data_IF_592525485486
#
_entry.id   IF_592525485486
#
_cell.length_a   1.000
_cell.length_b   1.000
_cell.length_c   1.000
_cell.angle_alpha   90.00
_cell.angle_beta   90.00
_cell.angle_gamma   90.00
#
_symmetry.space_group_name_H-M   'P 1'
#
loop_
_entity.id
_entity.type
_entity.pdbx_description
1 polymer ?
#
# COMPACT_ATOMS: atom_id res chain seq x y z
N UNK A 1 11.23 33.28 -15.28
CA UNK A 1 11.23 31.98 -14.64
C UNK A 1 9.98 31.74 -14.48
N UNK A 2 9.81 30.50 -14.97
CA UNK A 2 8.37 29.66 -15.38
C UNK A 2 8.49 28.95 -13.71
N UNK A 3 7.08 29.33 -13.05
CA UNK A 3 7.04 28.64 -11.38
C UNK A 3 6.78 27.35 -11.70
N UNK A 4 7.20 26.26 -11.43
CA UNK A 4 7.13 25.12 -11.55
C UNK A 4 6.59 24.35 -10.65
N UNK A 5 5.52 23.88 -11.49
CA UNK A 5 3.86 23.36 -10.61
C UNK A 5 3.86 22.41 -9.49
N UNK A 6 5.05 21.30 -9.74
CA UNK A 6 5.76 20.15 -8.93
C UNK A 6 7.19 20.12 -8.86
N UNK A 7 7.62 20.36 -7.77
CA UNK A 7 8.95 19.70 -7.25
C UNK A 7 9.44 18.74 -8.33
N UNK A 8 8.95 17.47 -8.85
CA UNK A 8 9.49 16.69 -9.65
C UNK A 8 9.99 17.15 -10.73
N UNK A 9 9.42 18.28 -11.56
CA UNK A 9 9.39 18.80 -13.09
C UNK A 9 10.57 19.40 -12.90
N UNK A 10 11.81 19.94 -11.59
CA UNK A 10 13.08 20.41 -11.66
C UNK A 10 14.07 19.21 -11.84
N UNK A 11 13.66 17.73 -11.59
CA UNK A 11 14.18 16.66 -11.61
C UNK A 11 14.05 16.20 -12.97
N UNK A 12 13.03 16.70 -13.70
CA UNK A 12 13.00 16.01 -15.57
C UNK A 12 11.69 15.47 -15.49
N UNK A 13 11.37 15.40 -14.07
CA UNK A 13 9.90 14.04 -13.98
C UNK A 13 8.76 14.50 -14.24
N UNK A 14 7.36 13.64 -14.49
CA UNK A 14 6.30 14.15 -14.84
C UNK A 14 5.69 14.07 -12.93
N UNK A 15 6.34 13.06 -12.24
CA UNK A 15 5.42 13.19 -10.93
C UNK A 15 6.28 12.44 -10.20
N UNK A 16 6.14 11.96 -9.12
CA UNK A 16 6.32 11.64 -7.67
C UNK A 16 7.04 10.19 -8.40
N UNK A 17 8.35 10.09 -8.00
CA UNK A 17 8.68 8.42 -8.35
C UNK A 17 9.22 7.51 -6.82
N UNK A 18 8.50 7.80 -6.03
CA UNK A 18 8.55 7.68 -4.94
C UNK A 18 6.80 7.00 -4.56
N UNK A 19 5.98 7.17 -5.12
CA UNK A 19 4.77 6.62 -5.44
C UNK A 19 4.36 4.98 -4.53
N UNK A 20 3.55 5.14 -3.60
CA UNK A 20 3.51 3.95 -2.45
C UNK A 20 1.75 3.19 -3.13
N UNK A 21 1.44 3.75 -3.97
CA UNK A 21 0.42 3.34 -4.56
C UNK A 21 0.45 1.68 -5.74
N UNK A 22 -0.21 0.94 -5.49
CA UNK A 22 0.20 -0.21 -6.23
C UNK A 22 0.19 0.03 -8.09
N UNK A 23 0.77 -0.57 -8.43
CA UNK A 23 1.01 -0.80 -9.81
C UNK A 23 -0.14 -1.23 -10.64
N UNK A 24 -1.24 -0.01 -11.45
CA UNK A 24 -2.47 -0.50 -11.87
C UNK A 24 -2.06 -1.41 -13.01
N UNK A 25 -3.14 -2.19 -13.29
CA UNK A 25 -3.62 -2.32 -15.13
C UNK A 25 -3.75 -2.20 -15.90
N UNK A 26 -4.58 -0.86 -15.43
CA UNK A 26 -5.12 0.05 -16.47
C UNK A 26 -5.19 1.28 -15.91
N UNK A 27 -4.73 2.79 -16.54
CA UNK A 27 -4.67 4.63 -15.87
C UNK A 27 -3.91 4.41 -15.13
N UNK A 28 -2.48 3.76 -14.79
CA UNK A 28 -1.14 4.06 -13.90
C UNK A 28 -0.39 5.17 -14.91
N UNK A 29 0.40 5.91 -14.11
CA UNK A 29 1.23 6.34 -14.48
C UNK A 29 2.59 5.59 -14.99
N UNK A 30 2.63 4.99 -15.00
CA UNK A 30 3.80 3.62 -15.29
C UNK A 30 3.24 2.08 -15.66
N UNK A 31 3.56 1.65 -16.89
CA UNK A 31 3.12 0.73 -17.12
C UNK A 31 3.87 -0.57 -16.53
N UNK A 32 2.75 -1.71 -15.82
CA UNK A 32 3.21 -2.25 -14.87
C UNK A 32 4.41 -2.98 -15.16
N UNK A 33 3.72 -3.40 -16.79
CA UNK A 33 5.06 -4.48 -17.21
C UNK A 33 6.33 -4.39 -17.06
N UNK A 34 6.50 -3.08 -16.96
CA UNK A 34 8.06 -2.34 -17.24
C UNK A 34 8.69 -2.19 -15.80
N UNK A 35 7.98 -1.57 -14.83
CA UNK A 35 8.36 -1.13 -14.02
C UNK A 35 8.24 -2.25 -12.75
N UNK A 36 7.78 -3.20 -12.77
CA UNK A 36 7.59 -4.64 -11.85
C UNK A 36 9.42 -5.23 -11.90
N UNK A 37 9.55 -5.77 -10.69
CA UNK A 37 10.93 -5.69 -10.84
C UNK A 37 10.68 -7.18 -9.47
N UNK A 38 12.03 -8.35 -10.33
CA UNK A 38 11.90 -9.71 -8.78
C UNK A 38 10.75 -10.65 -8.95
N UNK A 39 10.82 -11.58 -8.39
CA UNK A 39 9.78 -12.37 -7.64
C UNK A 39 9.57 -13.14 -9.19
N UNK A 40 10.72 -13.60 -9.85
CA UNK A 40 10.43 -14.50 -11.43
C UNK A 40 9.53 -15.59 -10.44
N UNK A 41 10.22 -16.41 -9.44
CA UNK A 41 9.61 -17.67 -9.00
C UNK A 41 8.19 -17.89 -8.48
N UNK A 42 7.73 -16.54 -7.74
CA UNK A 42 6.26 -16.52 -7.21
C UNK A 42 5.70 -16.16 -8.43
N UNK A 43 6.05 -15.50 -9.56
CA UNK A 43 5.02 -15.08 -10.84
C UNK A 43 5.17 -16.19 -11.46
N UNK A 44 6.03 -16.69 -12.07
CA UNK A 44 5.69 -18.32 -12.33
C UNK A 44 4.65 -19.53 -11.75
N UNK A 45 5.25 -19.44 -10.80
CA UNK A 45 3.99 -19.86 -9.67
C UNK A 45 2.39 -19.75 -10.04
N UNK A 46 2.10 -18.28 -9.62
CA UNK A 46 1.17 -17.87 -9.83
C UNK A 46 0.42 -17.75 -10.89
N UNK A 47 1.22 -17.99 -12.31
CA UNK A 47 0.93 -18.07 -13.36
C UNK A 47 0.40 -19.60 -13.76
N UNK A 48 1.34 -20.32 -13.36
CA UNK A 48 1.28 -21.89 -13.43
C UNK A 48 0.16 -22.28 -13.09
N UNK A 49 -0.66 -21.84 -11.29
CA UNK A 49 -1.48 -22.07 -11.18
C UNK A 49 -2.74 -21.85 -11.91
N UNK A 50 -2.90 -20.74 -12.36
CA UNK A 50 -3.87 -19.61 -13.41
C UNK A 50 -3.97 -20.72 -14.38
N UNK A 51 -3.07 -21.08 -15.55
CA UNK A 51 -2.62 -22.10 -16.28
C UNK A 51 -3.60 -22.99 -16.55
N UNK A 52 -2.58 -24.03 -15.13
CA UNK A 52 -3.11 -25.14 -15.29
C UNK A 52 -4.56 -25.73 -15.08
N UNK A 53 -5.14 -24.87 -13.44
CA UNK A 53 -5.83 -25.58 -12.81
C UNK A 53 -7.64 -24.75 -13.39
N UNK A 54 -8.58 -25.66 -13.34
CA UNK A 54 -9.94 -25.08 -13.75
C UNK A 54 -10.63 -24.50 -12.88
N UNK A 55 -10.21 -24.69 -11.46
CA UNK A 55 -10.55 -23.99 -9.97
C UNK A 55 -9.44 -24.35 -9.02
N UNK A 56 -9.47 -22.58 -9.32
CA UNK A 56 -8.28 -22.55 -7.60
C UNK A 56 -8.59 -21.15 -6.96
N UNK A 57 -8.23 -21.45 -5.61
CA UNK A 57 -8.19 -20.68 -4.77
C UNK A 57 -6.90 -20.01 -4.13
N UNK A 58 -6.13 -19.34 -4.07
CA UNK A 58 -4.76 -19.18 -3.20
C UNK A 58 -4.54 -17.65 -3.12
N UNK A 59 -3.98 -17.88 -1.86
CA UNK A 59 -3.89 -17.05 -1.04
C UNK A 59 -2.49 -15.98 -0.79
N UNK A 60 -2.35 -14.43 -1.56
CA UNK A 60 -0.84 -14.23 -1.40
C UNK A 60 -0.60 -13.20 -0.23
N UNK A 61 0.18 -13.84 0.70
CA UNK A 61 0.07 -12.82 2.54
C UNK A 61 1.37 -12.96 1.85
N UNK A 62 2.14 -11.90 2.90
CA UNK A 62 3.48 -11.05 3.07
C UNK A 62 3.41 -9.87 4.11
N UNK A 63 4.15 -9.40 4.25
CA UNK A 63 3.96 -7.84 5.14
C UNK A 63 3.47 -7.17 4.34
N UNK A 64 2.85 -5.95 5.21
CA UNK A 64 2.74 -4.55 4.97
C UNK A 64 3.04 -3.64 4.18
N UNK A 65 3.00 -3.60 2.80
CA UNK A 65 3.83 -3.08 1.95
C UNK A 65 5.25 -3.42 1.31
N UNK A 66 4.94 -4.87 1.30
CA UNK A 66 5.76 -5.86 0.52
C UNK A 66 5.43 -5.38 -1.26
N UNK A 67 3.95 -5.30 -1.54
CA UNK A 67 3.71 -5.05 -2.92
C UNK A 67 2.98 -6.16 -3.46
N UNK A 68 2.21 -6.71 -2.36
CA UNK A 68 1.32 -8.29 -2.69
C UNK A 68 0.40 -7.46 -3.92
N UNK A 69 -0.07 -6.45 -3.76
CA UNK A 69 -1.31 -5.69 -5.02
C UNK A 69 -0.55 -5.52 -6.18
N UNK A 70 0.34 -4.96 -6.60
CA UNK A 70 1.21 -4.66 -7.62
C UNK A 70 1.72 -6.14 -8.19
N UNK A 71 2.11 -7.15 -7.03
CA UNK A 71 2.20 -8.60 -7.78
C UNK A 71 1.64 -9.35 -8.28
N UNK A 72 -0.07 -9.09 -7.98
CA UNK A 72 -1.21 -10.03 -8.69
C UNK A 72 -1.87 -9.25 -9.99
N UNK A 73 -1.27 -7.88 -9.86
CA UNK A 73 -1.70 -7.07 -10.64
C UNK A 73 -0.61 -7.71 -11.99
N UNK A 74 0.55 -7.75 -11.52
CA UNK A 74 1.26 -7.76 -12.71
C UNK A 74 1.73 -9.17 -13.25
N UNK A 75 0.95 -10.45 -12.22
CA UNK A 75 0.47 -11.74 -12.98
C UNK A 75 -0.43 -11.14 -13.39
N UNK A 76 -1.73 -10.69 -13.41
CA UNK A 76 -2.82 -10.82 -14.34
C UNK A 76 -2.95 -9.86 -15.58
N UNK A 77 -1.98 -9.15 -15.87
CA UNK A 77 -1.70 -8.39 -16.87
C UNK A 77 -0.85 -9.32 -17.95
N UNK A 78 0.08 -10.14 -17.28
CA UNK A 78 0.94 -11.33 -18.29
C UNK A 78 0.10 -12.51 -18.45
N UNK A 79 -1.31 -12.62 -17.87
CA UNK A 79 -1.96 -13.54 -18.50
C UNK A 79 -2.26 -13.45 -19.87
N UNK A 80 -2.18 -14.11 -21.04
CA UNK A 80 -2.42 -14.23 -22.34
C UNK A 80 -4.10 -13.03 -22.81
N UNK A 81 -3.75 -12.09 -23.58
CA UNK A 81 -5.31 -11.59 -23.42
C UNK A 81 -6.12 -12.19 -23.80
N UNK A 82 -7.68 -12.30 -23.66
CA UNK A 82 -8.77 -13.02 -24.36
C UNK A 82 -8.61 -14.29 -23.66
N UNK A 83 -7.25 -15.18 -23.03
CA UNK A 83 -8.10 -16.63 -22.11
C UNK A 83 -8.03 -16.55 -21.24
N UNK A 84 -8.53 -15.62 -20.54
CA UNK A 84 -8.92 -15.34 -19.09
C UNK A 84 -9.37 -13.65 -18.87
N UNK A 85 -10.71 -13.96 -18.85
CA UNK A 85 -11.28 -12.93 -18.19
C UNK A 85 -10.66 -12.33 -17.03
N UNK A 86 -9.83 -10.78 -16.64
CA UNK A 86 -9.91 -9.99 -15.60
C UNK A 86 -10.21 -8.78 -15.39
N UNK A 87 -10.59 -8.76 -14.26
CA UNK A 87 -11.20 -6.85 -13.83
C UNK A 87 -10.36 -6.02 -14.06
N UNK A 88 -11.10 -4.96 -14.03
CA UNK A 88 -9.84 -3.80 -14.13
C UNK A 88 -8.63 -3.66 -12.82
N UNK A 89 -9.78 -3.19 -11.85
CA UNK A 89 -9.15 -2.74 -10.31
C UNK A 89 -9.51 -4.43 -9.27
N UNK A 90 -8.50 -4.08 -8.42
CA UNK A 90 -8.63 -4.94 -7.49
C UNK A 90 -10.28 -4.96 -6.94
N UNK A 91 -10.64 -5.59 -6.32
CA UNK A 91 -11.90 -6.44 -5.36
C UNK A 91 -11.45 -5.71 -3.48
N UNK A 92 -11.34 -4.63 -3.29
CA UNK A 92 -11.21 -4.43 -1.67
C UNK A 92 -12.33 -4.60 -0.91
N UNK A 93 -12.33 -5.80 -0.04
CA UNK A 93 -13.13 -6.15 0.73
C UNK A 93 -13.39 -5.22 1.66
N UNK A 94 -13.99 -4.73 2.47
CA UNK A 94 -14.67 -4.36 3.72
C UNK A 94 -15.07 -4.84 4.68
N UNK A 95 -14.83 -4.09 5.89
CA UNK A 95 -14.94 -4.76 7.42
C UNK A 95 -16.79 -4.93 7.62
N UNK A 96 -17.44 -4.19 7.04
CA UNK A 96 -18.88 -4.36 7.01
C UNK A 96 -19.78 -5.53 5.90
N UNK A 97 -18.71 -5.72 5.19
CA UNK A 97 -19.28 -6.84 3.76
C UNK A 97 -20.16 -8.30 4.48
N UNK A 98 -21.63 -8.19 4.17
CA UNK A 98 -21.80 -9.44 3.91
C UNK A 98 -21.63 -10.31 2.65
N UNK A 99 -22.54 -11.60 3.15
CA UNK A 99 -22.17 -12.55 1.59
C UNK A 99 -23.29 -11.83 0.67
N UNK A 100 -24.00 -11.44 0.57
CA UNK A 100 -25.00 -10.43 -0.55
C UNK A 100 -23.37 -9.16 -1.19
N UNK A 101 -23.15 -8.45 0.11
CA UNK A 101 -22.23 -7.04 -0.57
C UNK A 101 -20.89 -7.54 -1.10
N UNK A 102 -20.64 -8.50 -0.93
CA UNK A 102 -19.52 -9.71 -1.62
C UNK A 102 -19.69 -10.03 -2.77
N UNK A 103 -20.83 -10.28 -3.20
CA UNK A 103 -21.18 -10.83 -4.36
C UNK A 103 -21.82 -9.45 -5.51
N UNK A 104 -22.45 -8.35 -4.99
CA UNK A 104 -22.20 -7.79 -5.59
C UNK A 104 -21.70 -6.92 -6.36
N UNK A 105 -20.33 -6.77 -4.77
CA UNK A 105 -18.92 -5.72 -5.46
C UNK A 105 -17.97 -6.65 -6.46
N UNK A 106 -18.02 -7.90 -6.54
CA UNK A 106 -17.74 -9.16 -7.37
C UNK A 106 -18.34 -8.89 -8.53
N UNK A 107 -19.92 -8.63 -8.96
CA UNK A 107 -20.38 -8.20 -10.27
C UNK A 107 -20.66 -7.02 -10.68
N UNK A 108 -20.36 -6.30 -9.70
CA UNK A 108 -19.88 -4.61 -9.97
C UNK A 108 -18.58 -4.55 -10.54
N UNK A 109 -17.49 -5.44 -10.39
CA UNK A 109 -16.28 -5.32 -10.99
C UNK A 109 -16.14 -5.66 -12.39
N UNK A 110 -16.77 -6.66 -12.71
CA UNK A 110 -16.77 -7.38 -13.61
C UNK A 110 -17.84 -6.68 -14.63
N UNK A 111 -18.65 -6.40 -14.41
CA UNK A 111 -19.44 -5.19 -15.36
C UNK A 111 -18.44 -3.85 -15.56
N UNK A 112 -18.29 -3.09 -14.88
CA UNK A 112 -17.10 -2.04 -15.07
C UNK A 112 -16.24 -2.43 -16.01
N UNK A 113 -15.34 -3.61 -15.48
CA UNK A 113 -14.72 -4.29 -16.91
C UNK A 113 -15.14 -4.07 -18.21
N UNK A 114 -16.38 -5.12 -18.52
CA UNK A 114 -16.92 -5.07 -19.93
C UNK A 114 -17.68 -3.70 -20.26
N UNK A 115 -17.80 -2.85 -19.62
CA UNK A 115 -18.01 -1.26 -19.91
C UNK A 115 -16.57 -0.60 -20.59
N UNK A 116 -15.31 -0.61 -19.88
CA UNK A 116 -14.27 0.21 -20.17
C UNK A 116 -13.86 -0.66 -20.90
N UNK A 117 -13.53 -1.97 -20.95
CA UNK A 117 -12.67 -2.53 -22.15
C UNK A 117 -13.30 -3.09 -23.49
N UNK A 118 -12.29 -2.03 -24.41
CA UNK A 118 -12.48 -1.79 -25.96
C UNK A 118 -12.22 -3.20 -26.58
N UNK A 119 -11.78 -4.14 -26.31
CA UNK A 119 -11.60 -5.45 -26.88
C UNK A 119 -12.95 -6.28 -26.48
N UNK A 120 -13.82 -5.96 -25.53
CA UNK A 120 -14.49 -6.73 -25.19
C UNK A 120 -16.09 -6.12 -25.44
N UNK A 121 -16.14 -6.68 -26.77
CA UNK A 121 -17.71 -5.96 -27.67
C UNK A 121 -18.89 -6.16 -26.78
N UNK A 122 -19.38 -5.49 -25.90
CA UNK A 122 -20.86 -5.86 -25.22
C UNK A 122 -22.30 -6.46 -26.03
N UNK A 123 -21.70 -6.46 -27.06
CA UNK A 123 -22.79 -7.07 -28.12
C UNK A 123 -22.62 -8.51 -28.01
N UNK A 124 -21.56 -9.57 -27.80
CA UNK A 124 -21.40 -10.45 -27.33
C UNK A 124 -22.36 -10.64 -25.96
N UNK A 125 -22.60 -10.19 -24.83
CA UNK A 125 -23.01 -10.45 -24.01
C UNK A 125 -24.22 -10.31 -24.11
N UNK A 126 -25.07 -11.36 -23.54
CA UNK A 126 -26.71 -10.95 -24.10
C UNK A 126 -27.03 -9.76 -22.88
N UNK A 127 -27.96 -9.35 -23.50
CA UNK A 127 -28.39 -7.92 -22.85
C UNK A 127 -29.43 -7.88 -21.91
N UNK A 128 -30.17 -8.65 -21.48
CA UNK A 128 -30.84 -8.52 -20.19
C UNK A 128 -29.88 -8.99 -19.23
N UNK A 129 -28.34 -10.21 -19.48
CA UNK A 129 -27.94 -10.10 -18.81
C UNK A 129 -26.93 -9.03 -18.00
N UNK A 130 -26.97 -7.92 -19.30
CA UNK A 130 -25.99 -6.92 -18.80
C UNK A 130 -27.22 -6.16 -18.29
N UNK A 131 -28.36 -5.93 -18.30
CA UNK A 131 -29.26 -4.92 -17.87
C UNK A 131 -29.55 -4.96 -16.53
N UNK A 132 -29.40 -6.28 -16.50
CA UNK A 132 -29.76 -7.32 -14.66
C UNK A 132 -28.04 -6.66 -13.85
N UNK A 133 -27.06 -6.74 -15.03
CA UNK A 133 -25.65 -6.34 -14.22
C UNK A 133 -25.37 -4.70 -13.82
N UNK A 134 -26.33 -4.03 -14.54
CA UNK A 134 -26.46 -2.19 -14.81
C UNK A 134 -27.19 -2.08 -13.55
N UNK A 135 -28.55 -2.72 -13.25
CA UNK A 135 -29.21 -2.91 -12.26
C UNK A 135 -28.51 -2.81 -11.28
N UNK A 136 -28.01 -3.76 -10.72
CA UNK A 136 -26.99 -4.56 -9.33
C UNK A 136 -25.65 -3.43 -9.23
N UNK A 137 -25.47 -3.16 -10.34
CA UNK A 137 -24.42 -2.20 -10.08
C UNK A 137 -24.81 -1.03 -9.44
N UNK A 138 -26.04 -0.51 -10.23
CA UNK A 138 -26.81 0.89 -9.56
C UNK A 138 -26.92 0.74 -7.88
N UNK A 139 -27.25 -0.21 -7.49
CA UNK A 139 -27.56 -0.86 -6.42
C UNK A 139 -26.44 -0.47 -5.44
N UNK A 140 -25.38 -0.72 -6.19
CA UNK A 140 -24.05 -0.62 -4.66
C UNK A 140 -23.55 0.57 -4.96
N UNK A 141 -23.34 1.31 -5.75
CA UNK A 141 -23.47 2.44 -5.77
C UNK A 141 -24.06 3.55 -5.25
N UNK A 142 -25.32 3.28 -5.27
CA UNK A 142 -26.32 4.07 -3.99
C UNK A 142 -25.99 4.05 -2.67
N UNK A 143 -25.87 2.15 -2.38
CA UNK A 143 -25.18 2.13 -1.04
C UNK A 143 -24.08 2.88 -0.96
N UNK A 144 -22.92 3.28 -1.51
CA UNK A 144 -21.99 3.25 -1.33
C UNK A 144 -21.91 5.00 -1.22
N UNK A 145 -22.85 5.42 -1.83
CA UNK A 145 -22.95 7.07 -2.02
C UNK A 145 -24.33 7.96 -0.81
N UNK A 146 -24.66 6.74 -0.13
CA UNK A 146 -25.43 6.82 0.85
C UNK A 146 -24.94 7.53 1.99
N UNK A 147 -23.44 7.45 2.32
CA UNK A 147 -22.78 8.44 3.01
C UNK A 147 -21.46 9.97 2.33
N UNK A 148 -23.00 10.88 2.28
CA UNK A 148 -22.67 12.30 1.62
C UNK A 148 -22.71 12.52 -0.32
N UNK A 149 -23.80 12.43 0.00
CA UNK A 149 -24.41 13.74 -1.41
C UNK A 149 -25.67 13.74 -1.71
N UNK A 150 -26.14 14.49 -0.64
CA UNK A 150 -27.67 15.92 -1.13
C UNK A 150 -27.20 16.05 -2.13
N UNK A 151 -27.57 15.85 -3.29
CA UNK A 151 -27.28 16.59 -4.55
C UNK A 151 -28.59 16.67 -5.12
N UNK A 152 -29.06 18.30 -4.89
CA UNK A 152 -30.17 18.94 -5.68
C UNK A 152 -30.02 18.88 -7.20
N UNK A 153 -30.73 18.42 -7.42
CA UNK A 153 -31.91 18.75 -8.76
C UNK A 153 -30.98 19.32 -9.93
N UNK A 154 -30.03 18.46 -10.90
CA UNK A 154 -30.48 18.81 -11.86
C UNK A 154 -30.91 18.19 -13.30
N UNK A 155 -31.70 18.71 -13.73
CA UNK A 155 -32.53 17.63 -14.93
C UNK A 155 -34.02 17.86 -14.79
N UNK A 156 -34.62 18.60 -15.50
CA UNK A 156 -36.13 18.87 -15.35
C UNK A 156 -36.71 17.52 -16.56
N UNK A 157 -37.68 16.62 -15.57
CA UNK A 157 -38.72 16.12 -15.99
C UNK A 157 -39.21 15.07 -15.01
N UNK A 158 -40.80 15.24 -15.23
CA UNK A 158 -41.51 14.40 -14.70
C UNK A 158 -41.27 13.37 -13.86
N UNK A 159 -41.44 13.58 -12.10
CA UNK A 159 -41.22 12.84 -11.38
C UNK A 159 -42.08 11.20 -11.19
N UNK A 160 -42.08 10.68 -11.66
CA UNK A 160 -42.48 9.39 -11.08
C UNK A 160 -41.49 8.62 -10.34
N UNK A 161 -42.20 8.55 -8.91
CA UNK A 161 -41.48 7.58 -8.26
C UNK A 161 -41.42 6.81 -8.16
N UNK A 162 -40.64 5.99 -9.34
CA UNK A 162 -40.41 4.54 -9.36
C UNK A 162 -40.28 3.93 -7.84
N UNK A 163 -41.19 3.65 -6.76
CA UNK A 163 -40.94 3.04 -6.24
C UNK A 163 -40.19 1.45 -6.83
N UNK A 164 -39.26 1.63 -6.94
CA UNK A 164 -38.73 0.08 -8.21
C UNK A 164 -38.41 -0.63 -6.71
N UNK A 165 -39.30 -1.87 -6.61
CA UNK A 165 -39.37 -2.85 -5.60
C UNK A 165 -37.81 -3.58 -5.60
N UNK A 166 -37.08 -3.33 -5.59
CA UNK A 166 -35.50 -3.97 -5.29
C UNK A 166 -36.34 -5.47 -4.94
N UNK A 167 -36.38 -6.42 -5.95
CA UNK A 167 -36.88 -8.06 -5.63
C UNK A 167 -35.62 -8.34 -4.36
N UNK A 168 -36.24 -8.80 -3.16
CA UNK A 168 -35.31 -9.49 -1.86
C UNK A 168 -34.03 -10.18 -2.97
N UNK A 169 -33.12 -9.87 -2.84
CA UNK A 169 -31.62 -10.60 -3.22
C UNK A 169 -31.25 -11.07 -2.14
N UNK A 170 -31.28 -12.42 -2.93
CA UNK A 170 -30.96 -13.65 -1.49
C UNK A 170 -29.81 -13.60 -2.48
N UNK A 171 -28.50 -14.42 -1.51
CA UNK A 171 -27.07 -14.83 -2.15
C UNK A 171 -27.48 -15.93 -2.71
N UNK A 172 -28.04 -16.96 -2.70
CA UNK A 172 -28.46 -17.78 -3.88
C UNK A 172 -29.00 -17.39 -5.50
N UNK A 173 -29.74 -16.49 -5.16
CA UNK A 173 -30.14 -15.72 -6.55
C UNK A 173 -28.92 -15.12 -7.48
N UNK A 174 -27.98 -14.54 -6.46
CA UNK A 174 -26.90 -13.64 -6.86
C UNK A 174 -25.70 -14.84 -7.29
N UNK A 175 -25.80 -16.33 -6.54
CA UNK A 175 -24.69 -17.04 -7.23
C UNK A 175 -25.13 -17.48 -8.30
N UNK A 176 -26.53 -17.57 -8.36
CA UNK A 176 -27.14 -18.16 -10.01
C UNK A 176 -26.80 -17.19 -11.30
N UNK A 177 -26.80 -15.70 -10.80
CA UNK A 177 -26.75 -15.00 -11.39
C UNK A 177 -24.99 -14.88 -12.12
N UNK A 178 -24.56 -14.94 -11.23
CA UNK A 178 -22.86 -15.09 -11.07
C UNK A 178 -22.25 -15.85 -12.43
N UNK A 179 -23.15 -17.45 -11.86
CA UNK A 179 -23.14 -18.17 -12.69
C UNK A 179 -22.99 -18.33 -14.17
N UNK A 180 -24.30 -17.73 -13.86
CA UNK A 180 -25.23 -17.50 -15.92
C UNK A 180 -23.91 -16.17 -16.35
N UNK A 181 -23.68 -15.66 -15.60
CA UNK A 181 -22.75 -14.49 -16.41
C UNK A 181 -21.30 -14.92 -16.40
N UNK A 182 -20.86 -16.04 -15.73
CA UNK A 182 -19.15 -16.48 -16.32
C UNK A 182 -19.77 -17.85 -17.57
N UNK A 183 -21.21 -17.89 -17.63
CA UNK A 183 -20.95 -18.75 -18.52
C UNK A 183 -21.56 -18.39 -19.92
N UNK A 184 -21.61 -17.03 -19.87
CA UNK A 184 -21.66 -16.05 -21.00
C UNK A 184 -20.65 -15.90 -21.62
N UNK A 185 -19.33 -15.40 -20.46
CA UNK A 185 -17.89 -14.67 -20.92
C UNK A 185 -17.34 -16.00 -21.68
N UNK A 186 -17.67 -17.14 -21.33
CA UNK A 186 -17.41 -18.53 -21.65
C UNK A 186 -17.94 -18.21 -23.27
N UNK A 187 -18.94 -18.30 -23.54
CA UNK A 187 -19.39 -17.91 -24.67
C UNK A 187 -19.10 -17.18 -25.57
N UNK A 188 -18.42 -16.18 -25.49
CA UNK A 188 -17.42 -14.82 -25.82
C UNK A 188 -15.78 -15.46 -26.12
N UNK A 189 -15.98 -16.04 -25.59
CA UNK A 189 -14.36 -17.02 -25.95
C UNK A 189 -13.27 -16.97 -24.44
N UNK A 190 -13.69 -16.63 -24.00
CA UNK A 190 -12.85 -16.76 -22.48
C UNK A 190 -13.00 -18.14 -21.71
N UNK A 191 -11.41 -18.61 -21.19
CA UNK A 191 -11.58 -20.04 -21.03
C UNK A 191 -12.06 -20.28 -19.51
N UNK A 192 -12.08 -18.73 -18.38
CA UNK A 192 -12.16 -18.71 -17.24
C UNK A 192 -11.99 -17.41 -16.95
N UNK A 193 -12.34 -17.19 -15.72
CA UNK A 193 -11.79 -15.76 -14.80
C UNK A 193 -11.19 -16.04 -13.74
N UNK A 194 -10.27 -14.55 -13.80
CA UNK A 194 -9.56 -14.55 -12.63
C UNK A 194 -9.86 -13.40 -11.91
N UNK A 195 -10.46 -13.48 -10.29
CA UNK A 195 -10.99 -12.26 -9.54
C UNK A 195 -9.54 -12.12 -8.61
N UNK A 196 -9.53 -10.86 -8.48
CA UNK A 196 -8.41 -10.60 -7.09
C UNK A 196 -9.54 -9.86 -6.19
N UNK A 197 -8.83 -10.50 -5.12
CA UNK A 197 -9.56 -9.58 -3.98
C UNK A 197 -8.25 -9.73 -2.74
N UNK A 198 -8.38 -7.96 -2.60
CA UNK A 198 -7.79 -7.50 -1.51
C UNK A 198 -7.76 -7.64 -0.22
N UNK A 199 -7.51 -7.31 0.80
CA UNK A 199 -7.51 -6.87 2.18
C UNK A 199 -8.58 -8.12 2.73
N UNK A 200 -8.33 -9.19 1.91
CA UNK A 200 -9.11 -10.76 2.80
C UNK A 200 -8.98 -10.76 4.29
N UNK A 201 -8.07 -10.23 5.13
CA UNK A 201 -7.71 -10.36 6.06
C UNK A 201 -9.10 -9.93 7.00
N UNK A 202 -9.14 -8.89 6.56
CA UNK A 202 -10.22 -8.02 7.18
C UNK A 202 -11.89 -8.31 7.43
N UNK A 203 -12.04 -9.45 6.90
CA UNK A 203 -13.23 -10.99 7.20
C UNK A 203 -12.93 -11.14 8.42
N UNK A 204 -11.49 -11.36 8.97
CA UNK A 204 -11.29 -12.14 9.76
C UNK A 204 -11.20 -11.41 11.01
N UNK A 205 -11.46 -10.75 11.61
CA UNK A 205 -11.73 -9.92 12.88
C UNK A 205 -12.55 -10.76 13.96
N UNK A 206 -11.41 -10.51 15.54
CA UNK A 206 -10.87 -11.80 15.67
C UNK A 206 -11.63 -12.73 17.16
N UNK A 207 -12.83 -12.63 16.36
CA UNK A 207 -14.27 -13.17 17.10
C UNK A 207 -14.01 -15.11 16.26
N UNK A 208 -13.32 -14.92 15.34
CA UNK A 208 -13.31 -15.72 14.02
C UNK A 208 -12.15 -16.21 13.41
N UNK A 209 -11.60 -17.07 14.41
CA UNK A 209 -10.35 -17.46 13.89
C UNK A 209 -9.66 -17.69 12.78
N UNK A 210 -8.92 -17.31 11.87
CA UNK A 210 -8.01 -17.64 10.77
C UNK A 210 -8.52 -19.54 9.85
N UNK A 211 -8.96 -19.65 10.54
CA UNK A 211 -9.68 -20.92 10.05
C UNK A 211 -10.30 -21.24 9.06
N UNK A 212 -11.08 -20.02 9.09
CA UNK A 212 -12.16 -20.22 8.11
C UNK A 212 -11.97 -19.85 6.29
N UNK A 213 -10.96 -18.74 6.11
CA UNK A 213 -10.68 -18.44 4.84
C UNK A 213 -9.64 -19.14 4.21
N UNK A 214 -8.68 -19.73 5.44
CA UNK A 214 -7.48 -20.74 5.09
C UNK A 214 -8.51 -21.99 4.10
N UNK A 215 -9.59 -22.61 4.81
CA UNK A 215 -10.18 -23.78 4.72
C UNK A 215 -10.90 -23.80 3.35
N UNK A 216 -10.77 -22.60 2.94
CA UNK A 216 -11.66 -22.53 1.69
C UNK A 216 -10.67 -22.19 0.88
N UNK A 217 -9.41 -22.21 1.11
CA UNK A 217 -8.25 -22.51 -0.14
C UNK A 217 -7.99 -23.79 -0.47
N UNK A 218 -7.76 -23.51 -1.85
CA UNK A 218 -7.61 -25.03 -2.73
C UNK A 218 -5.83 -25.27 -2.68
N UNK A 219 -5.05 -23.94 -2.99
CA UNK A 219 -4.05 -23.64 -3.18
C UNK A 219 -2.51 -23.27 -1.62
N UNK A 220 -1.73 -24.18 -1.40
CA UNK A 220 -0.43 -23.50 -0.56
C UNK A 220 -0.48 -21.95 -0.97
N UNK A 221 -0.51 -20.95 0.51
CA UNK A 221 -0.37 -19.56 -0.24
C UNK A 221 1.37 -19.29 -0.68
N UNK A 222 1.27 -18.05 -1.20
CA UNK A 222 2.32 -17.51 -1.81
C UNK A 222 2.60 -16.63 -1.07
N UNK A 223 3.77 -16.81 -0.12
CA UNK A 223 4.33 -15.77 0.93
C UNK A 223 5.73 -14.58 0.07
N UNK A 224 5.29 -13.52 -0.40
CA UNK A 224 5.80 -12.26 -0.35
C UNK A 224 6.97 -11.94 0.57
N UNK A 225 8.17 -11.99 0.27
CA UNK A 225 9.57 -11.59 1.18
C UNK A 225 9.48 -10.06 0.93
N UNK A 226 10.31 -8.93 1.68
CA UNK A 226 10.64 -7.85 0.53
C UNK A 226 11.42 -7.55 -0.03
N UNK A 227 11.65 -6.71 -1.28
CA UNK A 227 12.69 -6.85 -2.25
C UNK A 227 14.14 -6.99 -1.23
N UNK A 228 14.95 -7.68 -2.37
CA UNK A 228 16.37 -7.25 -1.91
C UNK A 228 16.56 -5.90 -1.86
N UNK A 229 17.92 -4.95 -1.90
CA UNK A 229 18.27 -3.31 -2.05
C UNK A 229 18.78 -3.44 -2.96
N UNK A 230 19.21 -4.39 -4.15
CA UNK A 230 19.27 -4.39 -5.23
C UNK A 230 17.97 -4.03 -6.19
N UNK A 231 16.80 -5.17 -6.09
CA UNK A 231 16.05 -5.01 -6.66
C UNK A 231 15.25 -3.88 -6.51
N UNK A 232 15.34 -2.88 -5.20
CA UNK A 232 14.52 -1.61 -4.90
C UNK A 232 15.19 -1.02 -5.62
N UNK A 233 16.56 -0.25 -5.66
CA UNK A 233 17.60 0.45 -6.49
C UNK A 233 17.27 0.50 -7.79
N UNK A 234 16.90 -0.61 -8.60
CA UNK A 234 16.34 -1.18 -10.06
C UNK A 234 15.18 -0.62 -10.50
N UNK A 235 14.08 -1.20 -9.20
CA UNK A 235 12.71 -0.39 -9.17
C UNK A 235 12.65 1.32 -9.22
N UNK A 236 13.85 1.68 -8.20
CA UNK A 236 13.56 3.33 -8.23
C UNK A 236 14.10 3.81 -9.70
N UNK A 237 15.38 3.07 -10.03
CA UNK A 237 15.82 3.69 -11.47
C UNK A 237 14.98 3.26 -12.64
N UNK A 238 14.17 2.30 -12.77
CA UNK A 238 13.24 2.33 -13.75
C UNK A 238 11.96 3.53 -14.01
N UNK A 239 11.77 3.87 -12.10
CA UNK A 239 10.93 4.52 -12.18
C UNK A 239 11.20 5.79 -12.49
N UNK A 240 12.15 6.33 -12.27
CA UNK A 240 12.72 7.82 -12.37
C UNK A 240 12.84 7.48 -14.21
N UNK A 241 13.82 6.45 -14.92
CA UNK A 241 13.24 6.51 -16.38
C UNK A 241 12.07 6.59 -16.62
N UNK A 242 10.90 6.48 -16.59
CA UNK A 242 9.47 6.16 -17.01
C UNK A 242 8.92 7.40 -16.77
N UNK A 243 9.09 7.79 -15.80
CA UNK A 243 8.81 9.16 -15.48
C UNK A 243 9.15 10.41 -16.08
N UNK A 244 10.24 10.19 -16.97
CA UNK A 244 10.90 11.23 -17.53
C UNK A 244 9.96 12.26 -18.24
N UNK A 245 10.02 13.70 -18.79
CA UNK A 245 9.50 14.80 -19.72
C UNK A 245 10.40 14.32 -20.93
N UNK A 246 9.50 13.82 -22.35
CA UNK A 246 10.01 14.22 -23.08
C UNK A 246 10.73 15.14 -23.75
N UNK A 247 12.73 15.03 -23.89
CA UNK A 247 13.34 16.09 -24.64
C UNK A 247 13.62 16.60 -23.29
N UNK A 248 13.33 16.16 -21.39
CA UNK A 248 14.62 16.69 -20.88
C UNK A 248 15.29 15.46 -20.38
N UNK A 249 16.68 15.40 -19.99
CA UNK A 249 17.01 14.99 -19.36
C UNK A 249 16.91 14.42 -17.85
N UNK A 250 16.62 13.59 -17.11
CA UNK A 250 16.14 13.23 -15.86
C UNK A 250 17.36 13.02 -15.16
N UNK A 251 16.85 13.55 -13.98
CA UNK A 251 18.12 14.12 -13.09
C UNK A 251 17.98 13.00 -11.91
N UNK A 252 18.76 12.12 -11.37
CA UNK A 252 18.41 11.57 -10.58
C UNK A 252 18.53 12.15 -8.97
N UNK A 253 17.36 12.09 -8.37
CA UNK A 253 17.34 13.07 -7.58
C UNK A 253 17.71 12.58 -5.92
N UNK A 254 18.88 11.51 -5.83
CA UNK A 254 19.61 11.04 -4.28
C UNK A 254 20.73 10.53 -4.86
N UNK A 255 21.73 10.51 -4.22
CA UNK A 255 22.63 9.10 -3.82
C UNK A 255 22.13 7.89 -3.27
N UNK A 256 23.03 6.99 -3.74
CA UNK A 256 22.61 5.22 -3.41
C UNK A 256 22.46 5.15 -1.89
N UNK A 257 23.96 5.47 -1.19
CA UNK A 257 23.74 5.28 0.30
C UNK A 257 22.83 5.48 0.78
N UNK A 258 21.48 6.55 0.76
CA UNK A 258 20.25 7.09 1.09
C UNK A 258 19.49 5.68 1.47
N UNK A 259 19.29 5.29 -0.19
CA UNK A 259 18.41 3.80 -0.46
C UNK A 259 19.08 2.92 0.71
N UNK A 260 20.20 2.56 1.38
CA UNK A 260 21.07 1.74 1.95
C UNK A 260 20.41 2.04 3.09
N UNK A 261 20.58 3.50 3.84
CA UNK A 261 20.19 3.65 4.90
C UNK A 261 18.81 3.11 5.46
N UNK A 262 18.01 4.19 4.48
CA UNK A 262 16.57 3.70 4.58
C UNK A 262 16.30 2.30 4.64
N UNK A 263 16.60 1.41 3.54
CA UNK A 263 16.19 -0.24 3.32
C UNK A 263 17.38 -0.57 4.93
N UNK A 264 17.97 -0.49 5.42
CA UNK A 264 18.18 -1.07 6.96
C UNK A 264 17.34 -0.48 7.92
N UNK A 265 16.73 0.79 8.05
CA UNK A 265 16.09 1.53 9.10
C UNK A 265 14.76 0.97 9.01
N UNK A 266 14.42 0.44 8.02
CA UNK A 266 12.92 -0.37 7.37
C UNK A 266 12.65 -1.90 7.63
N UNK A 267 14.08 -2.52 7.78
CA UNK A 267 14.11 -3.63 7.13
C UNK A 267 13.47 -4.24 5.66
N UNK A 268 13.70 -3.35 4.76
CA UNK A 268 13.35 -3.26 3.55
C UNK A 268 11.81 -3.31 3.25
N UNK A 269 11.24 -2.57 4.38
CA UNK A 269 9.50 -2.61 4.21
C UNK A 269 9.69 -1.25 3.36
N UNK A 270 9.13 -1.88 1.33
CA UNK A 270 8.94 -0.62 0.52
C UNK A 270 8.03 0.28 0.76
N UNK A 271 7.29 0.23 1.52
CA UNK A 271 6.12 1.72 1.84
C UNK A 271 7.10 2.47 2.38
N UNK A 272 7.46 2.18 3.40
CA UNK A 272 8.40 2.78 4.54
C UNK A 272 9.53 3.76 3.73
N UNK A 273 10.09 2.79 3.22
CA UNK A 273 11.53 3.44 2.34
C UNK A 273 10.65 4.44 1.54
N UNK A 274 10.02 4.55 0.46
CA UNK A 274 9.56 5.33 -0.52
C UNK A 274 8.35 6.52 -0.18
N UNK A 275 7.73 6.50 0.97
CA UNK A 275 7.04 7.42 1.89
C UNK A 275 7.94 8.38 2.42
N UNK A 276 9.33 7.64 2.73
CA UNK A 276 10.24 8.20 4.02
C UNK A 276 11.04 9.53 2.20
N UNK A 277 10.99 9.10 1.36
CA UNK A 277 11.68 9.45 0.18
C UNK A 277 10.93 10.96 0.11
N UNK A 278 9.66 10.24 -0.22
CA UNK A 278 8.85 11.28 -0.82
C UNK A 278 8.90 12.59 0.20
N UNK A 279 8.40 12.06 1.77
CA UNK A 279 8.58 13.52 2.42
C UNK A 279 9.92 13.96 2.74
N UNK A 280 11.12 13.18 2.37
CA UNK A 280 11.77 13.96 2.80
C UNK A 280 12.18 15.14 1.55
N UNK A 281 11.87 14.30 -0.22
CA UNK A 281 11.51 15.78 -1.20
C UNK A 281 10.51 16.94 -0.90
N UNK A 282 9.23 16.39 -0.66
CA UNK A 282 8.33 17.58 -0.24
C UNK A 282 8.39 18.62 1.16
N UNK A 283 9.49 18.36 1.57
CA UNK A 283 10.01 19.21 3.07
C UNK A 283 11.26 19.54 3.04
N UNK A 284 11.46 19.32 1.64
CA UNK A 284 12.83 19.73 1.06
C UNK A 284 13.09 21.01 -0.01
N UNK A 285 12.31 21.68 0.73
CA UNK A 285 11.99 23.60 -0.08
C UNK A 285 13.08 24.04 -0.29
N UNK A 286 13.75 24.39 -1.47
CA UNK A 286 15.06 24.59 -1.89
C UNK A 286 14.70 25.06 -3.16
N UNK A 287 14.50 27.00 -3.29
CA UNK A 287 14.71 27.74 -4.13
C UNK A 287 14.94 27.92 -5.61
N UNK A 288 13.62 26.91 -6.20
CA UNK A 288 13.77 26.14 -7.57
C UNK A 288 15.04 25.43 -8.34
N UNK A 289 15.69 25.22 -7.91
CA UNK A 289 17.21 24.31 -7.79
C UNK A 289 16.77 22.90 -7.51
N UNK A 290 17.21 21.75 -8.26
CA UNK A 290 17.41 20.45 -8.10
C UNK A 290 18.06 20.18 -6.86
N UNK A 291 18.33 19.54 -6.12
CA UNK A 291 19.13 19.31 -5.03
C UNK A 291 18.84 17.78 -5.25
N UNK A 292 20.55 17.00 -5.33
CA UNK A 292 21.02 15.80 -5.04
C UNK A 292 20.51 15.63 -3.07
N UNK A 293 19.57 14.75 -2.80
CA UNK A 293 19.68 14.35 -1.74
C UNK A 293 20.46 13.86 -1.52
N UNK A 294 21.41 13.92 -0.26
CA UNK A 294 22.39 13.03 -0.06
C UNK A 294 22.51 12.89 1.78
N UNK A 295 23.46 11.52 2.36
CA UNK A 295 22.71 11.15 3.86
C UNK A 295 22.99 12.40 4.99
N UNK A 296 23.09 13.58 4.76
CA UNK A 296 23.17 14.40 5.81
C UNK A 296 21.69 15.51 5.64
N UNK A 297 21.60 15.41 4.30
CA UNK A 297 20.27 16.35 3.87
C UNK A 297 19.10 15.49 4.37
N UNK A 298 19.49 14.33 4.21
CA UNK A 298 17.97 12.92 4.23
C UNK A 298 18.09 13.26 5.96
N UNK A 299 18.75 13.14 6.46
CA UNK A 299 18.99 13.07 7.87
C UNK A 299 18.31 14.25 8.86
N UNK A 300 18.62 15.73 7.92
CA UNK A 300 18.09 16.75 8.70
C UNK A 300 16.75 17.07 8.58
N UNK A 301 16.10 16.81 7.56
CA UNK A 301 15.13 16.90 6.88
C UNK A 301 13.88 15.73 7.16
N UNK A 302 14.41 15.07 7.67
CA UNK A 302 13.54 13.86 7.97
C UNK A 302 13.91 14.00 9.95
N UNK A 303 14.86 13.76 10.59
CA UNK A 303 14.71 14.32 11.96
C UNK A 303 13.78 15.65 12.10
N UNK A 304 13.89 16.47 11.26
CA UNK A 304 13.36 17.60 11.78
C UNK A 304 11.83 17.66 11.44
N UNK A 305 11.32 17.54 10.66
CA UNK A 305 10.33 16.85 9.72
C UNK A 305 9.48 15.78 11.19
N UNK A 306 9.90 14.96 12.01
CA UNK A 306 9.32 14.09 12.72
C UNK A 306 9.46 14.81 14.08
N UNK A 307 10.58 15.51 14.74
CA UNK A 307 10.42 16.87 15.68
C UNK A 307 8.98 17.45 15.48
N UNK A 308 8.81 18.46 14.58
CA UNK A 308 7.36 18.94 14.42
C UNK A 308 6.28 18.55 14.50
N UNK A 309 6.89 17.12 13.73
CA UNK A 309 5.07 16.43 13.57
C UNK A 309 4.95 15.58 15.02
N UNK A 310 5.71 15.46 16.14
CA UNK A 310 5.71 14.69 16.75
C UNK A 310 6.03 14.76 18.38
N UNK A 311 7.50 15.16 18.39
CA UNK A 311 8.12 15.62 19.64
C UNK A 311 7.46 16.93 20.25
N UNK A 312 7.36 17.74 19.56
CA UNK A 312 6.94 19.30 19.91
C UNK A 312 5.39 19.07 20.25
N UNK A 313 4.58 17.81 20.42
CA UNK A 313 3.46 18.14 20.82
C UNK A 313 3.15 17.18 21.86
N UNK A 314 4.30 16.43 22.61
CA UNK A 314 4.12 15.79 23.84
C UNK A 314 5.38 16.14 24.91
N UNK A 315 4.65 15.59 26.00
CA UNK A 315 5.86 16.05 27.25
C UNK A 315 7.05 15.12 27.31
N UNK A 316 7.62 15.31 28.01
CA UNK A 316 8.85 14.62 28.65
C UNK A 316 9.00 13.25 28.75
N UNK A 317 7.96 13.11 29.63
CA UNK A 317 7.66 12.08 30.34
C UNK A 317 7.01 10.87 28.76
N UNK A 318 6.33 11.67 27.95
CA UNK A 318 5.87 10.81 26.43
C UNK A 318 7.15 10.89 25.88
N UNK A 319 8.15 11.56 25.38
CA UNK A 319 8.87 11.75 24.99
C UNK A 319 9.94 10.08 25.25
N UNK A 320 9.71 9.58 26.62
CA UNK A 320 10.83 8.26 27.19
C UNK A 320 10.01 7.40 26.79
N UNK A 321 8.46 7.68 26.93
CA UNK A 321 7.79 6.50 26.88
C UNK A 321 8.18 5.59 25.12
N UNK A 322 7.80 6.75 24.17
CA UNK A 322 8.15 6.58 22.61
C UNK A 322 9.53 6.19 22.39
N UNK A 323 10.86 6.55 22.99
CA UNK A 323 11.88 6.33 22.35
C UNK A 323 11.89 4.54 23.03
N UNK A 324 11.44 4.28 24.38
CA UNK A 324 11.31 3.40 24.74
C UNK A 324 10.71 1.90 23.66
N UNK A 325 9.73 2.38 23.29
CA UNK A 325 8.81 2.01 22.44
C UNK A 325 9.17 1.41 21.09
N UNK A 326 10.13 2.76 20.57
CA UNK A 326 11.34 2.97 19.40
C UNK A 326 12.33 2.12 19.32
N UNK A 327 12.88 1.72 20.73
CA UNK A 327 13.95 0.80 21.08
C UNK A 327 14.13 -0.53 20.83
N UNK A 328 12.87 -0.94 21.70
CA UNK A 328 12.57 -2.10 21.64
C UNK A 328 11.76 -2.98 20.73
N UNK A 329 11.19 -2.40 19.74
CA UNK A 329 10.30 -2.45 18.34
C UNK A 329 9.16 -3.02 18.92
N UNK A 330 8.91 -3.77 19.71
CA UNK A 330 7.40 -3.95 20.61
C UNK A 330 7.82 -4.36 21.43
N UNK A 331 6.06 -3.56 22.34
CA UNK A 331 6.45 -3.55 23.47
C UNK A 331 4.80 -3.14 24.47
N UNK A 332 4.78 -3.94 25.57
CA UNK A 332 3.55 -3.61 26.35
C UNK A 332 3.46 -2.51 27.22
N UNK A 333 2.24 -2.35 27.93
CA UNK A 333 2.27 -1.27 28.58
C UNK A 333 2.63 -1.89 30.02
N UNK A 334 2.72 -3.10 30.30
CA UNK A 334 3.67 -3.72 31.40
C UNK A 334 4.92 -3.39 32.00
N UNK A 335 5.59 -3.65 30.50
CA UNK A 335 6.98 -3.37 30.14
C UNK A 335 7.55 -2.31 30.30
N UNK A 336 6.83 -1.58 29.83
CA UNK A 336 6.67 0.44 29.66
C UNK A 336 6.55 0.93 31.44
N UNK A 337 5.35 0.23 32.47
CA UNK A 337 5.57 0.61 33.54
C UNK A 337 6.81 0.39 34.11
N UNK A 338 7.21 -0.78 34.20
CA UNK A 338 8.65 -1.53 34.35
C UNK A 338 9.53 -0.52 34.29
N UNK A 339 10.02 -0.06 33.32
CA UNK A 339 11.34 0.81 33.04
C UNK A 339 11.17 1.57 33.25
N UNK A 340 9.74 2.62 33.05
CA UNK A 340 10.14 3.86 33.35
C UNK A 340 9.82 3.95 35.41
N UNK A 341 9.50 2.75 35.54
CA UNK A 341 9.42 2.83 37.28
C UNK A 341 7.79 3.61 37.57
N UNK A 342 6.79 3.81 36.50
CA UNK A 342 5.70 4.36 36.99
C UNK A 342 4.24 2.96 36.78
N UNK A 343 3.43 3.73 37.63
CA UNK A 343 1.85 3.18 37.68
C UNK A 343 1.42 2.96 36.16
N UNK A 344 0.96 1.67 36.29
CA UNK A 344 0.77 0.99 34.99
C UNK A 344 -0.04 1.46 34.10
N UNK A 345 -1.90 2.39 35.36
CA UNK A 345 -2.26 3.30 35.25
C UNK A 345 -1.89 4.48 34.45
N UNK A 346 -0.74 5.44 35.42
CA UNK A 346 -0.30 6.75 33.97
C UNK A 346 0.31 5.89 32.62
N UNK A 347 1.18 5.04 32.61
CA UNK A 347 1.13 4.09 31.08
C UNK A 347 0.58 4.28 30.24
N UNK A 348 -1.05 3.89 30.76
CA UNK A 348 -2.26 3.29 29.73
C UNK A 348 -2.86 4.73 28.80
N UNK A 349 -2.22 5.93 30.33
CA UNK A 349 -3.02 7.49 29.53
C UNK A 349 -1.71 7.65 28.55
N UNK A 350 -0.75 7.68 28.97
CA UNK A 350 0.38 7.86 27.70
C UNK A 350 0.41 7.18 26.43
N UNK A 351 0.24 5.68 26.27
CA UNK A 351 0.08 5.16 25.67
C UNK A 351 -1.10 5.59 24.48
N UNK A 352 -2.62 5.65 25.18
CA UNK A 352 -3.55 6.24 24.53
C UNK A 352 -3.21 7.53 24.02
N UNK A 353 -2.77 8.68 24.82
CA UNK A 353 -2.99 9.85 24.33
C UNK A 353 -1.42 9.43 22.76
N UNK A 354 -0.39 8.90 22.91
CA UNK A 354 0.33 8.36 21.58
C UNK A 354 -0.28 7.77 20.36
N UNK A 355 -1.21 7.05 20.91
CA UNK A 355 -2.32 6.43 20.01
C UNK A 355 -3.23 7.52 19.29
N UNK A 356 -3.59 8.43 19.75
CA UNK A 356 -4.51 9.46 19.43
C UNK A 356 -3.82 10.19 18.40
N UNK A 357 -2.95 10.82 18.36
CA UNK A 357 -1.59 12.05 17.56
C UNK A 357 -1.25 10.57 16.89
N UNK A 358 -1.14 9.17 16.79
CA UNK A 358 -0.98 8.28 16.08
C UNK A 358 0.91 8.34 15.89
N UNK A 359 1.47 8.52 16.94
CA UNK A 359 2.71 8.39 17.22
C UNK A 359 3.09 6.91 17.30
N UNK A 360 2.07 5.79 17.96
CA UNK A 360 2.44 4.84 17.70
C UNK A 360 0.96 3.78 17.44
N UNK A 361 1.32 2.42 16.84
CA UNK A 361 0.02 1.95 16.59
C UNK A 361 0.45 0.55 17.38
N UNK A 362 -0.87 -0.41 17.63
CA UNK A 362 -0.80 -1.69 17.88
C UNK A 362 -0.73 -2.38 16.94
N UNK A 363 0.47 -3.64 16.91
CA UNK A 363 1.15 -4.36 16.20
C UNK A 363 0.76 -5.48 16.15
N UNK A 364 0.14 -5.67 17.61
CA UNK A 364 -0.21 -7.12 17.94
C UNK A 364 -1.82 -7.03 19.24
N UNK A 365 -2.55 -8.14 19.10
CA UNK A 365 -3.43 -8.64 20.90
C UNK A 365 -2.63 -9.97 21.16
N UNK A 366 -2.56 -9.95 22.39
CA UNK A 366 -2.36 -11.18 22.39
C UNK A 366 -3.02 -11.43 24.31
N UNK A 367 -4.34 -12.38 23.88
CA UNK A 367 -5.54 -12.35 25.40
C UNK A 367 -6.04 -10.51 25.28
N UNK A 368 -5.59 -10.37 26.87
CA UNK A 368 -6.00 -8.60 27.27
C UNK A 368 -4.96 -7.86 26.75
N UNK A 369 -4.13 -8.21 26.28
CA UNK A 369 -2.10 -7.73 26.69
C UNK A 369 -1.90 -7.13 25.13
N UNK A 370 -2.19 -5.56 24.60
CA UNK A 370 -1.59 -4.76 23.42
C UNK A 370 -0.17 -4.74 23.45
N UNK A 371 0.50 -4.99 22.29
CA UNK A 371 1.86 -4.93 22.17
C UNK A 371 1.97 -3.58 21.11
N UNK A 372 2.18 -2.56 21.67
CA UNK A 372 2.76 -1.07 20.90
C UNK A 372 4.12 -1.57 19.97
N UNK A 373 4.04 -0.12 18.54
CA UNK A 373 5.23 -0.13 18.19
C UNK A 373 4.98 1.28 17.87
N UNK A 374 6.08 1.88 16.79
CA UNK A 374 5.82 3.52 16.58
C UNK A 374 5.47 3.20 15.35
N UNK A 375 4.84 4.44 15.01
CA UNK A 375 4.50 4.60 13.75
C UNK A 375 5.91 4.96 12.54
N UNK A 376 5.98 4.17 11.32
CA UNK A 376 7.56 4.38 10.49
C UNK A 376 8.33 5.53 10.59
N UNK A 377 7.62 6.98 10.76
CA UNK A 377 8.08 7.91 10.55
C UNK A 377 8.90 8.69 12.25
N UNK A 378 8.56 8.13 13.33
CA UNK A 378 9.39 8.25 14.16
C UNK A 378 10.58 7.09 14.18
N UNK A 379 10.85 6.22 13.03
CA UNK A 379 12.28 5.87 12.93
C UNK A 379 13.18 6.68 12.52
N UNK A 380 12.52 7.55 12.09
CA UNK A 380 13.98 8.98 11.48
C UNK A 380 14.92 9.62 12.54
N UNK A 381 13.94 9.26 14.01
CA UNK A 381 14.90 9.45 15.22
C UNK A 381 16.19 9.03 15.12
N UNK A 382 16.21 7.66 14.59
CA UNK A 382 17.04 6.66 14.36
C UNK A 382 18.43 7.13 14.08
N UNK A 383 18.26 7.74 12.52
CA UNK A 383 19.08 8.24 11.92
C UNK A 383 20.16 9.35 12.72
N UNK A 384 19.19 10.26 13.54
CA UNK A 384 20.01 11.37 14.21
C UNK A 384 21.22 10.56 15.13
N UNK A 385 20.75 9.52 15.75
CA UNK A 385 21.28 9.13 16.86
C UNK A 385 22.79 8.22 15.92
N UNK A 386 22.41 7.70 15.14
CA UNK A 386 23.93 6.97 14.12
C UNK A 386 24.73 7.55 13.74
N UNK A 387 24.09 9.27 13.32
CA UNK A 387 25.17 10.54 13.11
C UNK A 387 25.93 11.02 14.24
N UNK A 388 25.24 10.88 15.30
CA UNK A 388 25.79 11.65 16.44
C UNK A 388 27.42 10.23 16.81
N UNK A 389 26.96 9.29 16.33
CA UNK A 389 27.67 8.08 16.98
C UNK A 389 29.47 8.00 16.26
N UNK A 390 28.56 7.99 14.66
CA UNK A 390 29.64 8.11 13.64
C UNK A 390 30.42 9.48 13.66
N UNK A 391 29.87 10.57 14.59
CA UNK A 391 30.39 12.10 14.38
C UNK A 391 31.37 11.75 15.59
N UNK A 392 31.39 11.01 16.79
CA UNK A 392 32.13 10.98 17.55
C UNK A 392 33.42 10.07 17.63
N UNK A 393 32.84 9.20 16.68
CA UNK A 393 34.25 7.80 16.63
C UNK A 393 35.20 8.38 15.75
N UNK A 394 34.71 9.63 14.70
CA UNK A 394 35.75 9.98 13.82
C UNK A 394 36.78 11.33 14.67
N UNK A 395 35.99 12.17 15.31
CA UNK A 395 36.27 12.97 16.26
C UNK A 395 37.82 12.22 17.30
N UNK A 396 37.28 10.98 17.70
CA UNK A 396 38.07 10.31 18.70
C UNK A 396 39.43 9.19 17.57
N UNK A 397 39.16 9.07 16.55
CA UNK A 397 40.35 8.81 15.22
C UNK A 397 41.08 10.10 15.50
N UNK A 398 40.25 10.97 15.24
CA UNK A 398 40.98 12.82 14.62
C UNK A 398 42.18 12.46 15.26
N UNK A 399 41.64 13.04 17.21
CA UNK A 399 42.60 13.07 18.48
C UNK A 399 43.95 11.93 18.51
N UNK A 400 43.39 10.17 17.54
CA UNK A 400 44.64 9.58 18.35
C UNK A 400 45.73 9.77 17.21
N UNK A 401 45.57 10.66 15.79
CA UNK A 401 45.98 10.35 14.85
C UNK A 401 47.07 11.76 15.04
N UNK A 402 46.34 12.90 15.39
CA UNK A 402 47.62 13.86 16.15
C UNK A 402 48.18 13.75 17.38
N UNK A 403 47.79 12.76 18.07
CA UNK A 403 48.54 12.30 19.49
C UNK A 403 49.54 11.69 18.77
N UNK A 404 49.82 10.69 17.86
CA UNK A 404 50.80 9.97 17.03
C UNK A 404 51.83 10.55 16.68
N UNK A 405 51.11 11.75 16.17
CA UNK A 405 52.31 13.15 14.83
C UNK A 405 53.09 13.65 16.45
N UNK A 406 52.54 13.83 17.64
CA UNK A 406 53.27 14.46 18.43
C UNK A 406 54.32 13.48 19.36
N UNK A 407 54.25 12.63 19.32
CA UNK A 407 54.50 11.43 20.31
C UNK A 407 55.88 10.84 19.46
N UNK A 408 56.89 11.46 19.57
CA UNK A 408 58.21 10.72 18.89
C UNK A 408 58.32 8.97 19.28
N UNK A 409 58.65 8.39 18.02
CA UNK A 409 58.70 6.89 18.36
C UNK A 409 59.79 6.53 19.36
#
# INVERSE_FOLDING_TARGET
MDEYKNIWELYGLKTNPFFTNPLLLFGGDIDIKLAFIGREYEVKRLQNLISNNISGRVIVAGDVGVGKTTFVNFVRSSVPDKVFFTHLKEIAVQPEWDGIDFILNTLSAIYTTIKLRLDINPKFIDEEILKKLELLVDIVERKNYSISLNIGVIGGGYGSNTNISIPSLTIHSLQVFFEDLIRELKKVGYKGVVLHYNNLEIIEEPKLKIKRVESIMSESPIILENLSITELKQLLDKRIQYLNISGLDSIKPYEDEIITKLYQLYNGNLRSILNSLSTAFNELVIDNRPTIMNSEILINTLSNTAKKRWLDKITDTEKEALFLILNSGEITNKEIAQSLKKQKQNISKITNRLLDIYAIKIKRTDGKEKYFTVDSSIKWFLLEKEKKILGKNNLTKNIQNEIQKILPN
#
